data_IF_646916846497
#
_entry.id   IF_646916846497
#
_cell.length_a   1.000
_cell.length_b   1.000
_cell.length_c   1.000
_cell.angle_alpha   90.00
_cell.angle_beta   90.00
_cell.angle_gamma   90.00
#
_symmetry.space_group_name_H-M   'P 1'
#
loop_
_entity.id
_entity.type
_entity.pdbx_description
1 polymer ?
#
# COMPACT_ATOMS: atom_id res chain seq x y z
N UNK A 1 14.64 12.78 10.25
CA UNK A 1 14.57 11.39 10.00
C UNK A 1 15.33 11.20 9.39
N UNK A 2 15.92 9.71 9.13
CA UNK A 2 16.61 9.74 7.95
C UNK A 2 16.35 7.92 7.40
N UNK A 3 15.94 7.92 6.34
CA UNK A 3 15.32 6.32 5.68
C UNK A 3 16.31 5.87 5.42
N UNK A 4 16.29 4.47 6.33
CA UNK A 4 17.12 3.48 5.52
C UNK A 4 16.97 2.97 3.97
N UNK A 5 18.32 2.43 3.73
CA UNK A 5 18.13 2.29 2.23
C UNK A 5 16.85 1.55 1.70
N UNK A 6 16.50 0.61 2.24
CA UNK A 6 15.27 -0.39 1.26
C UNK A 6 14.09 1.06 1.19
N UNK A 7 13.82 1.63 2.58
CA UNK A 7 12.75 2.36 2.48
C UNK A 7 12.81 3.99 1.48
N UNK A 8 14.49 4.19 1.13
CA UNK A 8 14.50 5.48 0.28
C UNK A 8 14.34 4.92 -0.92
N UNK A 9 14.73 3.10 -1.67
CA UNK A 9 14.42 3.09 -2.60
C UNK A 9 12.74 2.75 -2.80
N UNK A 10 12.00 2.54 -1.75
CA UNK A 10 10.45 2.29 -1.89
C UNK A 10 10.31 3.51 -2.01
N UNK A 11 10.58 5.07 -1.59
CA UNK A 11 10.34 6.17 -1.70
C UNK A 11 10.77 6.68 -3.64
N UNK A 12 11.75 6.16 -3.26
CA UNK A 12 12.46 6.55 -4.89
C UNK A 12 11.52 5.68 -5.99
N UNK A 13 10.93 5.02 -6.30
CA UNK A 13 10.33 3.65 -6.77
C UNK A 13 9.16 4.45 -7.36
N UNK A 14 8.41 5.18 -5.66
CA UNK A 14 7.36 5.75 -5.89
C UNK A 14 7.17 7.37 -6.35
N UNK A 15 8.08 7.68 -6.60
CA UNK A 15 8.27 8.89 -6.68
C UNK A 15 7.55 10.10 -6.01
N UNK A 16 7.63 9.89 -4.55
CA UNK A 16 7.25 10.51 -3.96
C UNK A 16 8.14 11.42 -2.49
N UNK A 17 8.27 12.59 -2.17
CA UNK A 17 8.59 12.65 -1.26
C UNK A 17 8.09 12.85 -0.26
N UNK A 18 8.67 12.08 1.19
CA UNK A 18 8.12 12.23 2.26
C UNK A 18 8.51 13.25 3.24
N UNK A 19 7.76 14.23 3.35
CA UNK A 19 7.69 15.45 3.86
C UNK A 19 7.99 15.16 5.53
N UNK A 20 7.58 13.72 6.13
CA UNK A 20 7.07 13.27 7.07
C UNK A 20 7.87 11.52 7.13
N UNK A 21 9.05 11.49 6.34
CA UNK A 21 9.65 10.06 6.61
C UNK A 21 8.72 8.65 8.09
N UNK A 22 8.61 9.69 9.20
CA UNK A 22 7.96 8.89 10.15
C UNK A 22 7.00 7.53 9.30
N UNK A 23 5.65 8.71 9.22
CA UNK A 23 5.04 8.17 8.01
C UNK A 23 4.93 6.95 7.41
N UNK A 24 6.10 7.09 6.53
CA UNK A 24 6.16 5.86 5.53
C UNK A 24 6.79 4.60 6.44
N UNK A 25 7.90 4.93 7.35
CA UNK A 25 8.32 3.65 7.79
C UNK A 25 6.82 3.22 8.97
N UNK A 26 5.46 3.96 9.61
CA UNK A 26 4.68 3.29 9.90
C UNK A 26 3.75 2.41 9.12
N UNK A 27 3.68 3.30 7.81
CA UNK A 27 3.03 2.61 6.82
C UNK A 27 3.41 1.03 6.65
N UNK A 28 4.98 0.73 6.55
CA UNK A 28 5.68 -0.41 6.36
C UNK A 28 5.94 -1.08 7.58
N UNK A 29 5.26 -0.97 8.63
CA UNK A 29 5.34 -1.78 10.02
C UNK A 29 4.08 -2.36 10.35
N UNK A 30 4.51 -3.85 10.19
CA UNK A 30 3.38 -4.57 10.50
C UNK A 30 2.97 -4.83 12.09
N UNK A 31 2.25 -5.10 12.55
CA UNK A 31 1.93 -5.66 13.89
C UNK A 31 2.41 -6.35 14.50
N UNK A 32 2.76 -7.30 13.37
CA UNK A 32 3.97 -8.65 14.44
C UNK A 32 4.89 -8.08 15.17
N UNK A 33 5.30 -6.86 14.71
CA UNK A 33 6.48 -5.99 15.45
C UNK A 33 6.36 -5.63 16.47
N UNK A 34 5.23 -5.93 17.32
CA UNK A 34 5.26 -4.99 18.74
C UNK A 34 5.83 -3.76 18.60
N UNK A 35 6.24 -2.85 17.90
CA UNK A 35 6.73 -1.84 18.01
C UNK A 35 6.38 -0.85 18.43
N UNK A 36 4.73 -0.71 18.83
CA UNK A 36 3.98 0.53 19.37
C UNK A 36 3.04 1.08 18.30
N UNK A 37 4.12 1.67 17.18
CA UNK A 37 3.15 2.06 16.22
C UNK A 37 3.41 1.08 14.75
N UNK A 38 2.13 0.83 13.89
CA UNK A 38 2.19 -0.37 13.14
C UNK A 38 1.07 0.32 12.25
N UNK A 39 0.98 -0.13 11.41
CA UNK A 39 0.81 0.13 9.83
C UNK A 39 -1.17 0.15 10.26
N UNK A 40 -1.61 -0.37 11.13
CA UNK A 40 -3.31 -0.45 11.06
C UNK A 40 -4.02 0.84 10.95
N UNK A 41 -4.30 1.89 11.40
CA UNK A 41 -4.58 2.72 10.86
C UNK A 41 -4.38 3.17 9.52
N UNK A 42 -3.23 3.03 9.11
CA UNK A 42 -2.58 3.81 7.84
C UNK A 42 -3.52 2.97 6.99
N UNK A 43 -3.40 2.15 7.22
CA UNK A 43 -4.54 0.50 6.31
C UNK A 43 -5.67 0.90 6.36
N UNK A 44 -6.39 1.09 7.25
CA UNK A 44 -7.83 1.53 7.11
C UNK A 44 -8.18 2.74 6.06
N UNK A 45 -7.31 4.17 6.63
CA UNK A 45 -7.10 5.08 5.57
C UNK A 45 -6.85 5.09 4.13
N UNK A 46 -5.57 4.36 4.02
CA UNK A 46 -4.85 4.48 2.52
C UNK A 46 -6.46 3.57 1.45
N UNK A 47 -6.93 2.41 2.48
CA UNK A 47 -7.80 1.31 1.64
C UNK A 47 -9.16 2.71 1.30
N UNK A 48 -9.74 3.42 1.63
CA UNK A 48 -10.44 4.74 1.55
C UNK A 48 -9.98 5.22 0.23
N UNK A 49 -8.68 5.56 0.00
CA UNK A 49 -8.24 6.74 -0.52
C UNK A 49 -8.12 5.78 -1.37
N UNK A 50 -7.27 4.50 -1.53
CA UNK A 50 -6.90 4.33 -2.89
C UNK A 50 -8.62 3.56 -3.29
N UNK A 51 -9.31 3.72 -2.68
CA UNK A 51 -10.46 3.57 -3.65
C UNK A 51 -11.73 4.72 -4.07
N UNK A 52 -11.28 5.91 -3.48
CA UNK A 52 -11.33 7.27 -3.86
C UNK A 52 -10.71 7.05 -5.52
N UNK A 53 -9.72 7.30 -5.21
CA UNK A 53 -8.42 7.72 -6.01
C UNK A 53 -9.17 6.75 -7.82
N UNK A 54 -8.81 5.48 -7.32
CA UNK A 54 -9.68 4.64 -8.53
C UNK A 54 -10.72 4.45 -9.13
N UNK A 55 -11.74 5.03 -8.17
CA UNK A 55 -13.24 5.09 -8.53
C UNK A 55 -13.34 6.60 -9.34
N UNK A 56 -12.06 7.43 -9.03
CA UNK A 56 -11.96 8.72 -9.73
C UNK A 56 -11.50 8.64 -11.22
N UNK A 57 -10.63 7.59 -11.60
CA UNK A 57 -10.08 7.74 -12.52
C UNK A 57 -11.22 6.76 -13.30
N UNK A 58 -11.92 5.64 -12.56
CA UNK A 58 -12.59 4.90 -13.47
C UNK A 58 -13.68 5.84 -14.12
N UNK A 59 -14.23 6.78 -13.48
CA UNK A 59 -15.40 7.33 -13.86
C UNK A 59 -15.01 8.44 -15.23
N UNK A 60 -13.27 9.24 -14.73
CA UNK A 60 -13.00 9.90 -15.88
C UNK A 60 -13.00 9.09 -17.40
N UNK A 61 -12.11 8.27 -17.36
CA UNK A 61 -11.58 7.05 -18.11
C UNK A 61 -13.32 6.60 -19.40
N UNK A 62 -14.00 6.83 -18.65
CA UNK A 62 -15.53 5.99 -18.68
C UNK A 62 -16.56 6.31 -18.54
N UNK A 63 -16.73 8.08 -19.15
CA UNK A 63 -17.87 8.71 -18.51
C UNK A 63 -19.46 8.75 -19.15
N UNK A 64 -19.43 7.57 -19.62
CA UNK A 64 -20.91 6.75 -19.79
C UNK A 64 -21.16 5.42 -18.88
N UNK A 65 -20.08 4.95 -18.32
CA UNK A 65 -20.30 4.00 -17.50
C UNK A 65 -20.67 3.79 -16.47
N UNK A 66 -22.22 3.05 -16.07
CA UNK A 66 -23.15 3.21 -15.15
C UNK A 66 -22.34 2.32 -13.69
N UNK A 67 -22.82 2.90 -12.67
CA UNK A 67 -22.69 2.27 -11.43
C UNK A 67 -22.44 0.70 -11.31
N UNK A 68 -23.03 -0.17 -12.02
CA UNK A 68 -23.26 -1.16 -12.28
C UNK A 68 -21.99 -1.89 -13.16
N UNK A 69 -21.25 -1.05 -13.95
CA UNK A 69 -19.98 -1.19 -15.02
C UNK A 69 -19.28 -0.93 -14.43
N UNK A 70 -19.27 0.22 -13.07
CA UNK A 70 -17.86 0.62 -12.36
C UNK A 70 -17.61 -0.18 -11.52
N UNK A 71 -18.45 -0.59 -10.56
CA UNK A 71 -18.19 -1.09 -9.16
C UNK A 71 -17.61 -2.63 -9.35
N UNK A 72 -18.00 -3.29 -10.51
CA UNK A 72 -16.63 -4.62 -10.33
C UNK A 72 -15.68 -4.33 -11.26
N UNK A 73 -15.69 -3.50 -11.63
CA UNK A 73 -13.55 -2.78 -12.23
C UNK A 73 -13.53 -2.32 -10.83
N UNK A 74 -13.72 -1.70 -10.30
CA UNK A 74 -13.00 -0.95 -8.90
C UNK A 74 -13.11 -2.41 -8.16
N UNK A 75 -13.50 -2.73 -7.54
CA UNK A 75 -13.14 -4.29 -6.90
C UNK A 75 -11.85 -5.05 -7.55
N UNK A 76 -12.26 -5.77 -8.70
CA UNK A 76 -10.91 -5.72 -9.32
C UNK A 76 -9.53 -5.27 -9.02
N UNK A 77 -9.54 -3.76 -9.22
CA UNK A 77 -8.70 -3.27 -9.36
C UNK A 77 -8.22 -2.64 -7.46
N UNK A 78 -8.69 -2.62 -6.50
CA UNK A 78 -8.63 -2.28 -5.13
C UNK A 78 -8.38 -3.65 -4.38
N UNK A 79 -8.92 -4.81 -4.75
CA UNK A 79 -8.78 -6.31 -3.95
C UNK A 79 -6.96 -6.65 -4.12
N UNK A 80 -6.96 -7.92 -3.02
CA UNK A 80 -5.96 -7.83 -1.99
C UNK A 80 -4.40 -8.37 -2.89
N UNK A 81 -5.24 -9.67 -4.29
CA UNK A 81 -4.50 -10.03 -5.38
C UNK A 81 -3.82 -9.13 -5.94
N UNK A 82 -4.87 -7.81 -6.02
CA UNK A 82 -4.11 -7.11 -7.31
C UNK A 82 -2.94 -6.02 -6.72
N UNK A 83 -3.59 -5.70 -5.42
CA UNK A 83 -2.23 -5.05 -4.32
C UNK A 83 -1.35 -5.66 -4.39
N UNK A 84 -1.37 -6.63 -3.50
CA UNK A 84 0.27 -7.84 -3.82
C UNK A 84 0.73 -7.49 -4.91
N UNK A 85 0.41 -7.80 -6.15
CA UNK A 85 0.98 -7.89 -7.64
C UNK A 85 1.79 -6.52 -7.62
N UNK A 86 1.18 -5.23 -7.59
CA UNK A 86 1.33 -3.85 -7.42
C UNK A 86 2.76 -3.62 -6.25
N UNK A 87 2.31 -4.14 -5.40
CA UNK A 87 3.64 -4.13 -3.69
C UNK A 87 5.00 -4.92 -4.40
N UNK A 88 4.56 -5.91 -5.54
CA UNK A 88 5.62 -6.96 -5.51
C UNK A 88 6.34 -5.97 -6.73
N UNK A 89 5.62 -5.71 -7.76
CA UNK A 89 6.60 -4.27 -8.96
C UNK A 89 6.91 -3.29 -8.36
N UNK A 90 6.54 -2.96 -6.89
CA UNK A 90 7.44 -1.92 -6.32
C UNK A 90 8.54 -2.77 -5.61
N UNK A 91 8.14 -3.44 -5.30
CA UNK A 91 9.29 -4.43 -4.53
C UNK A 91 9.71 -3.85 -2.91
N UNK A 92 8.05 -3.87 -2.49
CA UNK A 92 8.09 -3.29 -0.73
C UNK A 92 8.91 -4.90 0.00
N UNK A 93 8.82 -5.53 -0.87
CA UNK A 93 9.31 -6.70 0.60
C UNK A 93 9.91 -6.23 1.42
N UNK A 94 11.16 -6.15 1.29
CA UNK A 94 12.78 -5.35 1.76
C UNK A 94 12.41 -4.43 2.73
N UNK A 95 12.01 -3.73 2.43
CA UNK A 95 11.58 -2.49 2.97
C UNK A 95 10.25 -3.07 4.37
N UNK A 96 9.64 -3.98 4.31
CA UNK A 96 8.43 -3.99 5.26
C UNK A 96 9.05 -4.87 6.56
N UNK A 97 8.61 -4.27 7.73
CA UNK A 97 9.05 -4.74 9.00
C UNK A 97 7.96 -5.31 9.53
N UNK A 98 8.60 -6.49 9.80
CA UNK A 98 7.79 -7.81 10.12
C UNK A 98 7.81 -8.17 11.33
N UNK A 99 7.40 -8.97 12.57
CA UNK A 99 7.68 -9.95 13.42
C UNK A 99 8.46 -10.97 12.80
N UNK A 100 9.30 -11.96 13.82
CA UNK A 100 9.70 -13.09 13.21
C UNK A 100 9.19 -14.11 13.06
N UNK A 101 7.54 -14.44 13.41
CA UNK A 101 6.81 -15.19 12.85
C UNK A 101 6.49 -14.87 11.80
N UNK A 102 6.18 -13.97 10.92
CA UNK A 102 5.58 -13.43 10.01
C UNK A 102 6.70 -13.38 8.88
N UNK A 103 7.91 -13.34 9.10
CA UNK A 103 9.03 -13.36 8.56
C UNK A 103 9.01 -15.20 7.92
N UNK A 104 9.12 -15.70 9.03
CA UNK A 104 9.24 -17.46 8.56
C UNK A 104 7.83 -17.95 8.29
N UNK A 105 6.91 -17.41 8.07
CA UNK A 105 5.37 -18.23 7.31
C UNK A 105 5.26 -17.33 5.72
N UNK A 106 6.49 -16.10 5.46
CA UNK A 106 6.62 -15.74 4.01
C UNK A 106 5.86 -14.57 4.00
N UNK A 107 5.51 -14.10 5.01
CA UNK A 107 4.59 -12.93 5.00
C UNK A 107 5.12 -11.51 4.19
N UNK A 108 6.19 -11.75 3.83
CA UNK A 108 6.84 -10.64 2.81
C UNK A 108 6.79 -11.04 1.48
N UNK A 109 6.22 -12.21 1.07
CA UNK A 109 6.03 -12.53 -0.46
C UNK A 109 4.94 -10.93 -0.73
#
# INVERSE_FOLDING_TARGET
>A
MKLGRAMAAVAGRLGHYFARPELLVEALTHPSTAAGQDNQRLEFLGDRVLGLVIAEALVAADPQATEGDLAPRLNALVRKETCAEVAAELDLGPALRMGRSEMLTGGRR
#
